data_IF_797909752387
#
_entry.id   IF_797909752387
#
_cell.length_a   1.000
_cell.length_b   1.000
_cell.length_c   1.000
_cell.angle_alpha   90.00
_cell.angle_beta   90.00
_cell.angle_gamma   90.00
#
_symmetry.space_group_name_H-M   'P 1'
#
loop_
_entity.id
_entity.type
_entity.pdbx_description
1 polymer ?
#
# COMPACT_ATOMS: atom_id res chain seq x y z
N UNK A 1 5.08 13.54 -16.73
CA UNK A 1 5.12 12.82 -17.56
C UNK A 1 5.30 10.94 -16.83
N UNK A 2 6.41 10.93 -16.13
CA UNK A 2 7.23 9.51 -14.88
C UNK A 2 6.12 9.49 -13.62
N UNK A 3 5.73 10.29 -13.26
CA UNK A 3 4.64 10.61 -11.82
C UNK A 3 3.16 9.65 -12.70
N UNK A 4 2.77 10.71 -13.41
CA UNK A 4 1.14 10.19 -14.38
C UNK A 4 1.30 8.59 -14.51
N UNK A 5 2.59 7.99 -15.32
CA UNK A 5 2.77 6.82 -15.65
C UNK A 5 2.83 5.91 -14.41
N UNK A 6 3.90 6.11 -13.04
CA UNK A 6 3.71 5.41 -12.10
C UNK A 6 2.31 5.18 -11.44
N UNK A 7 1.41 6.50 -11.32
CA UNK A 7 0.40 6.39 -10.58
C UNK A 7 -0.37 5.71 -12.07
N UNK A 8 -0.54 5.35 -12.63
CA UNK A 8 -0.86 4.67 -13.51
C UNK A 8 -1.05 3.32 -13.66
N UNK A 9 0.36 2.99 -13.48
CA UNK A 9 1.02 1.44 -13.15
C UNK A 9 0.28 0.79 -11.86
N UNK A 10 0.47 1.75 -10.72
CA UNK A 10 -0.34 1.00 -9.46
C UNK A 10 -1.63 1.58 -9.62
N UNK A 11 -2.40 1.96 -10.21
CA UNK A 11 -3.66 1.93 -10.40
C UNK A 11 -4.25 0.57 -11.44
N UNK A 12 -3.37 0.18 -12.33
CA UNK A 12 -3.86 -0.88 -12.67
C UNK A 12 -3.10 -2.12 -12.25
N UNK A 13 -2.32 -2.36 -10.95
CA UNK A 13 -1.74 -3.59 -10.19
C UNK A 13 -3.13 -3.34 -8.98
N UNK A 14 -3.66 -2.26 -8.46
CA UNK A 14 -4.46 -2.35 -7.92
C UNK A 14 -6.09 -2.49 -8.10
N UNK A 15 -6.18 -2.75 -9.83
CA UNK A 15 -7.62 -2.93 -10.69
C UNK A 15 -7.79 -4.37 -10.20
N UNK A 16 -8.63 -4.70 -9.80
CA UNK A 16 -9.39 -6.28 -9.77
C UNK A 16 -9.13 -7.05 -11.27
N UNK A 17 -9.70 -5.69 -11.88
CA UNK A 17 -10.20 -6.79 -13.51
C UNK A 17 -8.88 -6.22 -14.56
N UNK A 18 -7.62 -5.82 -14.01
CA UNK A 18 -6.42 -6.08 -14.95
C UNK A 18 -6.20 -7.57 -15.50
N UNK A 19 -5.33 -8.03 -14.16
CA UNK A 19 -5.22 -9.59 -14.36
C UNK A 19 -6.03 -10.48 -15.03
N UNK A 20 -7.33 -10.55 -14.64
CA UNK A 20 -8.18 -11.03 -15.20
C UNK A 20 -8.49 -11.20 -16.79
N UNK A 21 -8.46 -9.42 -17.19
CA UNK A 21 -8.55 -9.30 -18.73
C UNK A 21 -7.61 -9.29 -19.27
N UNK A 22 -5.84 -9.74 -18.96
CA UNK A 22 -5.06 -10.20 -19.70
C UNK A 22 -5.41 -11.81 -19.83
N UNK A 23 -5.31 -12.04 -18.89
CA UNK A 23 -5.70 -13.65 -19.20
C UNK A 23 -6.57 -14.09 -19.98
N UNK A 24 -7.83 -13.42 -20.18
CA UNK A 24 -9.01 -13.24 -20.97
C UNK A 24 -8.16 -13.13 -22.72
N UNK A 25 -7.34 -12.06 -22.65
CA UNK A 25 -6.95 -11.91 -23.83
C UNK A 25 -6.13 -13.17 -24.31
N UNK A 26 -4.78 -13.40 -23.14
CA UNK A 26 -4.00 -14.39 -23.85
C UNK A 26 -4.99 -15.81 -23.97
N UNK A 27 -5.67 -16.23 -23.36
CA UNK A 27 -7.05 -17.24 -23.48
C UNK A 27 -6.92 -17.26 -25.07
N UNK A 28 -7.67 -15.96 -25.30
CA UNK A 28 -7.89 -16.09 -26.70
C UNK A 28 -7.18 -16.26 -28.20
N UNK A 29 -5.54 -15.68 -27.57
CA UNK A 29 -4.71 -15.97 -28.68
C UNK A 29 -4.39 -17.35 -28.50
N UNK A 30 -4.33 -17.68 -27.21
CA UNK A 30 -3.83 -19.57 -26.82
C UNK A 30 -5.10 -20.10 -27.68
N UNK A 31 -6.28 -20.05 -27.86
CA UNK A 31 -7.34 -20.68 -28.59
C UNK A 31 -6.96 -20.61 -29.89
N UNK A 32 -6.57 -19.30 -30.69
CA UNK A 32 -6.36 -18.94 -32.09
C UNK A 32 -5.29 -19.90 -32.61
N UNK A 33 -4.27 -19.52 -31.40
CA UNK A 33 -2.67 -20.67 -31.79
C UNK A 33 -3.27 -21.83 -31.99
N UNK A 34 -4.11 -22.65 -30.89
CA UNK A 34 -4.51 -24.19 -30.83
C UNK A 34 -5.45 -24.50 -32.06
N UNK A 35 -6.37 -24.03 -32.34
CA UNK A 35 -7.21 -24.15 -33.85
C UNK A 35 -6.57 -23.75 -34.94
N UNK A 36 -5.02 -22.97 -35.11
CA UNK A 36 -4.42 -22.90 -36.37
C UNK A 36 -3.30 -24.38 -36.06
N UNK A 37 -2.75 -24.43 -35.18
CA UNK A 37 -2.22 -26.05 -34.96
C UNK A 37 -2.60 -27.17 -35.08
N UNK A 38 -3.94 -27.25 -34.97
CA UNK A 38 -4.85 -28.37 -35.25
C UNK A 38 -5.21 -28.40 -36.87
N UNK A 39 -5.31 -27.22 -37.56
CA UNK A 39 -5.72 -27.30 -38.56
C UNK A 39 -4.48 -27.75 -39.75
N UNK A 40 -3.26 -27.62 -39.00
CA UNK A 40 -1.91 -27.77 -39.75
C UNK A 40 -1.72 -29.30 -39.73
N UNK A 41 -1.74 -29.99 -38.75
CA UNK A 41 -1.34 -31.23 -37.84
C UNK A 41 -1.99 -32.25 -37.77
N UNK A 42 -3.16 -31.68 -38.23
CA UNK A 42 -4.64 -32.87 -38.14
C UNK A 42 -4.59 -33.36 -36.70
N UNK A 43 -5.56 -34.87 -36.90
CA UNK A 43 -5.43 -35.90 -35.88
C UNK A 43 -4.56 -36.93 -35.79
N UNK A 44 -3.63 -37.11 -36.56
CA UNK A 44 -2.90 -38.10 -36.47
C UNK A 44 -2.22 -38.54 -35.91
N UNK A 45 -1.81 -37.20 -35.01
CA UNK A 45 -0.85 -38.00 -33.80
C UNK A 45 -1.58 -38.60 -33.03
N UNK A 46 -2.95 -38.57 -32.72
CA UNK A 46 -3.66 -39.23 -31.45
C UNK A 46 -3.68 -40.79 -31.71
N UNK A 47 -3.34 -41.39 -32.99
CA UNK A 47 -3.72 -42.94 -32.78
C UNK A 47 -2.59 -43.57 -32.43
N UNK A 48 -1.27 -42.80 -31.96
CA UNK A 48 -0.31 -43.59 -31.03
C UNK A 48 -0.74 -43.48 -29.50
N UNK A 49 -1.71 -42.61 -28.86
CA UNK A 49 -2.47 -42.93 -27.76
C UNK A 49 -3.24 -43.66 -27.46
N UNK A 50 -3.42 -44.99 -27.09
CA UNK A 50 -4.79 -45.72 -26.66
C UNK A 50 -5.87 -45.13 -25.85
N UNK A 51 -5.55 -44.00 -24.70
CA UNK A 51 -6.75 -43.47 -24.26
C UNK A 51 -7.23 -42.10 -24.64
N UNK A 52 -6.49 -41.64 -25.69
CA UNK A 52 -6.95 -40.38 -26.57
C UNK A 52 -7.35 -40.01 -28.04
N UNK A 53 -8.56 -40.56 -27.99
CA UNK A 53 -9.81 -40.75 -29.27
C UNK A 53 -10.17 -39.60 -29.61
N UNK A 54 -10.20 -39.31 -31.11
CA UNK A 54 -10.73 -38.17 -30.95
C UNK A 54 -12.03 -37.98 -31.02
N UNK A 55 -12.28 -36.94 -29.99
CA UNK A 55 -14.14 -36.74 -30.18
C UNK A 55 -14.54 -36.18 -31.25
N UNK A 56 -15.99 -36.51 -31.57
CA UNK A 56 -16.90 -36.32 -31.91
C UNK A 56 -17.42 -34.78 -32.16
N UNK A 57 -17.70 -34.16 -33.38
CA UNK A 57 -18.68 -32.59 -33.37
C UNK A 57 -19.09 -32.16 -32.05
N UNK A 58 -20.12 -33.47 -31.94
CA UNK A 58 -21.66 -33.22 -30.80
C UNK A 58 -20.88 -33.07 -29.67
N UNK A 59 -19.91 -34.97 -29.78
CA UNK A 59 -19.41 -34.28 -27.75
C UNK A 59 -18.57 -33.10 -27.92
N UNK A 60 -17.60 -32.49 -28.56
CA UNK A 60 -16.49 -31.63 -28.00
C UNK A 60 -17.47 -30.15 -28.25
N UNK A 61 -18.65 -29.85 -28.74
CA UNK A 61 -19.63 -28.88 -28.60
C UNK A 61 -19.99 -29.02 -27.15
N UNK A 62 -20.49 -30.43 -27.12
CA UNK A 62 -21.26 -30.65 -25.45
C UNK A 62 -20.18 -30.62 -24.14
N UNK A 63 -19.16 -30.79 -24.35
CA UNK A 63 -17.79 -30.93 -23.54
C UNK A 63 -17.65 -29.32 -23.06
N UNK A 64 -17.00 -28.61 -24.76
CA UNK A 64 -16.93 -27.12 -24.37
C UNK A 64 -18.28 -26.22 -23.79
N UNK A 65 -19.39 -26.59 -24.15
CA UNK A 65 -20.49 -25.91 -23.69
C UNK A 65 -20.15 -26.33 -22.23
N UNK A 66 -20.31 -27.38 -21.85
CA UNK A 66 -20.50 -27.82 -20.43
C UNK A 66 -19.34 -27.04 -19.54
N UNK A 67 -18.15 -27.01 -20.10
CA UNK A 67 -17.53 -26.54 -19.18
C UNK A 67 -17.28 -24.61 -19.84
N UNK A 68 -17.87 -24.29 -20.32
CA UNK A 68 -18.16 -22.63 -20.57
C UNK A 68 -19.18 -22.47 -19.49
N UNK A 69 -20.32 -23.08 -19.69
CA UNK A 69 -21.23 -22.83 -18.41
C UNK A 69 -20.91 -23.00 -17.17
N UNK A 70 -20.09 -24.32 -17.11
CA UNK A 70 -19.60 -24.21 -15.35
C UNK A 70 -18.87 -23.06 -14.99
N UNK A 71 -17.87 -22.74 -15.88
CA UNK A 71 -16.94 -21.99 -15.85
C UNK A 71 -17.95 -20.43 -15.43
N UNK A 72 -18.42 -20.05 -16.29
CA UNK A 72 -19.11 -18.80 -15.85
C UNK A 72 -19.54 -18.51 -14.49
N UNK A 73 -20.53 -19.84 -14.17
CA UNK A 73 -21.27 -20.28 -13.05
C UNK A 73 -20.32 -20.21 -11.54
N UNK A 74 -18.88 -20.89 -11.85
CA UNK A 74 -18.50 -20.51 -10.86
C UNK A 74 -17.43 -19.28 -10.36
N UNK A 75 -16.94 -18.79 -12.08
CA UNK A 75 -16.42 -17.11 -11.69
C UNK A 75 -17.62 -16.58 -11.15
N UNK A 76 -18.81 -16.59 -11.01
CA UNK A 76 -20.52 -16.01 -10.69
C UNK A 76 -19.73 -15.80 -9.09
N UNK A 77 -19.77 -17.15 -8.68
CA UNK A 77 -20.07 -17.41 -7.39
C UNK A 77 -19.06 -17.26 -6.82
N UNK A 78 -17.68 -17.73 -7.28
CA UNK A 78 -16.21 -16.72 -6.84
C UNK A 78 -15.98 -14.95 -6.28
N UNK A 79 -16.90 -14.23 -7.65
CA UNK A 79 -17.09 -13.03 -7.32
C UNK A 79 -17.86 -12.71 -6.35
N UNK A 80 -18.62 -13.45 -5.68
CA UNK A 80 -20.43 -12.93 -5.03
C UNK A 80 -19.96 -13.57 -3.39
N UNK A 81 -18.63 -14.12 -3.44
CA UNK A 81 -18.32 -14.60 -1.88
C UNK A 81 -16.69 -13.65 -1.75
N UNK A 82 -16.16 -13.10 -2.92
CA UNK A 82 -15.31 -11.91 -2.51
C UNK A 82 -15.60 -10.96 -2.40
N UNK A 83 -17.08 -10.48 -2.88
CA UNK A 83 -17.64 -9.18 -2.49
C UNK A 83 -18.17 -9.28 -1.04
N UNK A 84 -18.73 -10.73 -0.83
CA UNK A 84 -18.93 -10.76 0.75
C UNK A 84 -18.42 -10.34 1.74
N UNK A 85 -17.54 -11.41 1.15
CA UNK A 85 -16.34 -11.18 2.44
C UNK A 85 -15.53 -9.43 2.36
N UNK A 86 -15.56 -9.08 1.22
CA UNK A 86 -15.14 -7.61 1.08
C UNK A 86 -15.89 -6.50 2.36
N UNK A 87 -17.76 -7.19 2.06
CA UNK A 87 -18.16 -5.98 3.02
C UNK A 87 -18.33 -6.53 4.40
N UNK A 88 -18.30 -7.59 4.45
CA UNK A 88 -17.57 -8.24 5.71
C UNK A 88 -16.36 -7.68 6.72
N UNK A 89 -15.60 -7.16 5.62
CA UNK A 89 -13.85 -6.96 5.91
C UNK A 89 -14.56 -5.56 6.33
N UNK A 90 -15.08 -4.58 5.68
CA UNK A 90 -15.59 -2.97 5.86
C UNK A 90 -16.12 -3.19 7.14
N UNK A 91 -17.07 -3.78 6.91
CA UNK A 91 -18.23 -3.76 8.62
C UNK A 91 -17.83 -3.71 9.83
N UNK A 92 -16.79 -4.74 9.43
CA UNK A 92 -15.86 -4.85 10.97
C UNK A 92 -14.66 -3.88 11.26
N UNK A 93 -13.53 -3.75 10.10
CA UNK A 93 -12.49 -3.08 10.49
C UNK A 93 -12.52 -1.96 9.90
N UNK A 94 -13.29 -1.39 8.73
CA UNK A 94 -12.86 0.20 8.23
C UNK A 94 -12.82 -0.09 6.96
N UNK A 95 -13.74 0.60 6.52
CA UNK A 95 -14.07 1.53 4.58
C UNK A 95 -12.76 0.94 3.58
N UNK A 96 -11.41 1.57 4.25
CA UNK A 96 -10.08 1.54 3.90
C UNK A 96 -9.62 0.73 3.37
N UNK A 97 -9.73 -0.67 4.35
CA UNK A 97 -9.22 -2.16 4.09
C UNK A 97 -10.12 -2.65 2.42
N UNK A 98 -11.41 -1.92 2.16
CA UNK A 98 -11.79 -2.37 0.65
C UNK A 98 -10.94 -2.36 -0.02
N UNK A 99 -10.00 -1.01 0.16
CA UNK A 99 -8.94 -1.16 -1.31
C UNK A 99 -7.65 -2.71 -1.49
N UNK A 100 -7.38 -2.95 -0.20
CA UNK A 100 -6.33 -4.30 -0.28
C UNK A 100 -7.15 -5.15 -0.46
N UNK A 101 -8.24 -5.82 -0.14
CA UNK A 101 -8.90 -6.72 -0.66
C UNK A 101 -8.99 -6.95 -2.15
N UNK A 102 -9.59 -6.10 -3.12
CA UNK A 102 -9.99 -6.10 -4.33
C UNK A 102 -8.15 -6.11 -5.12
N UNK A 103 -7.38 -5.55 -4.66
CA UNK A 103 -5.82 -5.60 -5.21
C UNK A 103 -5.30 -7.09 -4.78
N UNK A 104 -6.26 -7.91 -4.39
CA UNK A 104 -5.08 -9.37 -3.52
C UNK A 104 -5.23 -10.12 -5.22
N UNK A 105 -3.65 -10.64 -5.30
CA UNK A 105 -3.48 -11.15 -6.79
C UNK A 105 -4.30 -12.71 -6.90
N UNK A 106 -4.29 -13.61 -5.43
CA UNK A 106 -4.55 -14.58 -5.45
C UNK A 106 -6.34 -14.59 -5.84
N UNK A 107 -6.79 -13.74 -5.64
CA UNK A 107 -8.37 -13.50 -5.98
C UNK A 107 -8.44 -12.88 -7.54
N UNK A 108 -7.86 -12.54 -7.93
CA UNK A 108 -7.20 -11.55 -9.37
C UNK A 108 -7.44 -12.91 -10.41
N UNK A 109 -6.49 -13.80 -9.51
CA UNK A 109 -5.93 -14.90 -10.58
C UNK A 109 -6.80 -16.05 -10.28
N UNK A 110 -7.38 -16.64 -9.77
CA UNK A 110 -8.92 -17.17 -9.46
C UNK A 110 -10.11 -16.69 -10.55
N UNK A 111 -10.24 -15.99 -10.23
CA UNK A 111 -11.60 -15.27 -11.43
C UNK A 111 -10.73 -15.11 -12.70
N UNK A 112 -10.19 -14.59 -12.74
CA UNK A 112 -9.15 -14.28 -14.41
C UNK A 112 -9.30 -15.85 -14.73
N UNK A 113 -8.84 -16.74 -13.94
CA UNK A 113 -8.45 -18.62 -14.64
C UNK A 113 -10.12 -19.00 -15.15
N UNK A 114 -10.89 -18.78 -14.18
CA UNK A 114 -12.39 -19.32 -14.63
C UNK A 114 -12.97 -18.22 -16.04
N UNK A 115 -12.83 -16.98 -15.72
CA UNK A 115 -13.34 -16.22 -17.07
C UNK A 115 -12.12 -16.62 -18.27
N UNK A 116 -10.75 -17.21 -18.17
CA UNK A 116 -9.66 -17.59 -18.92
C UNK A 116 -10.20 -18.80 -19.71
N UNK A 117 -10.78 -19.84 -19.13
CA UNK A 117 -11.21 -20.88 -19.31
C UNK A 117 -12.60 -20.88 -20.16
N UNK A 118 -13.60 -20.12 -19.59
CA UNK A 118 -14.92 -19.97 -20.36
C UNK A 118 -14.53 -19.23 -21.67
N UNK A 119 -13.75 -18.26 -21.43
CA UNK A 119 -13.37 -17.51 -22.59
C UNK A 119 -12.71 -18.76 -23.67
N UNK A 120 -12.13 -19.23 -23.33
CA UNK A 120 -11.00 -19.96 -24.41
C UNK A 120 -11.98 -21.36 -24.73
N UNK A 121 -13.07 -22.01 -24.33
CA UNK A 121 -14.08 -22.86 -23.88
C UNK A 121 -14.70 -22.17 -25.48
N UNK A 122 -15.30 -20.75 -25.75
CA UNK A 122 -16.23 -20.46 -26.19
C UNK A 122 -15.60 -20.39 -27.96
N UNK A 123 -14.52 -19.74 -27.68
CA UNK A 123 -13.70 -19.61 -28.75
C UNK A 123 -13.47 -20.60 -29.69
N UNK A 124 -13.38 -21.85 -28.79
CA UNK A 124 -12.73 -23.45 -29.51
C UNK A 124 -14.08 -23.61 -30.20
N UNK A 125 -15.47 -23.65 -29.09
CA UNK A 125 -16.58 -24.16 -29.50
C UNK A 125 -17.02 -23.07 -31.27
N UNK A 126 -17.01 -21.98 -31.32
CA UNK A 126 -17.55 -21.45 -32.45
C UNK A 126 -16.55 -22.17 -33.84
N UNK A 127 -14.96 -22.79 -33.32
CA UNK A 127 -14.87 -23.66 -34.56
C UNK A 127 -14.99 -24.60 -35.20
N UNK A 128 -15.98 -25.41 -34.51
CA UNK A 128 -16.77 -27.00 -34.31
C UNK A 128 -17.09 -26.65 -35.61
N UNK A 129 -16.99 -27.42 -36.82
CA UNK A 129 -17.90 -27.65 -37.58
C UNK A 129 -18.55 -28.59 -38.31
N UNK A 130 -20.00 -29.46 -38.12
CA UNK A 130 -20.14 -30.73 -38.58
C UNK A 130 -20.23 -30.68 -39.71
N UNK A 131 -20.51 -32.41 -40.41
CA UNK A 131 -20.36 -32.04 -42.01
C UNK A 131 -21.78 -31.73 -42.06
N UNK A 132 -21.71 -30.81 -43.01
CA UNK A 132 -22.71 -30.53 -43.75
C UNK A 132 -23.29 -29.03 -43.97
N UNK A 133 -22.76 -28.60 -42.44
CA UNK A 133 -23.44 -26.99 -42.10
C UNK A 133 -22.28 -25.95 -42.82
N UNK A 134 -21.42 -26.34 -43.32
CA UNK A 134 -20.32 -24.81 -44.06
C UNK A 134 -20.50 -25.01 -45.67
N UNK A 135 -21.95 -26.07 -46.15
CA UNK A 135 -21.83 -25.57 -47.50
C UNK A 135 -21.60 -27.22 -48.02
N UNK A 136 -21.98 -27.99 -49.07
CA UNK A 136 -21.64 -28.80 -50.03
C UNK A 136 -20.27 -29.00 -49.95
N UNK A 137 -19.74 -30.41 -49.37
CA UNK A 137 -18.04 -31.05 -49.58
C UNK A 137 -17.45 -30.33 -48.39
N UNK A 138 -17.70 -29.45 -46.81
CA UNK A 138 -17.14 -29.10 -46.18
C UNK A 138 -16.67 -30.34 -45.14
N UNK A 139 -15.54 -30.92 -45.19
CA UNK A 139 -15.04 -31.97 -44.10
C UNK A 139 -15.91 -31.37 -42.38
N UNK A 140 -16.29 -32.66 -41.76
CA UNK A 140 -15.94 -32.38 -40.15
C UNK A 140 -14.50 -31.95 -39.48
N UNK A 141 -14.68 -30.45 -38.74
CA UNK A 141 -13.87 -30.01 -38.38
C UNK A 141 -13.59 -30.30 -36.60
N UNK A 142 -12.58 -30.64 -36.10
CA UNK A 142 -12.80 -30.51 -34.59
C UNK A 142 -11.23 -30.15 -34.30
N UNK A 143 -10.84 -29.32 -33.64
CA UNK A 143 -9.80 -29.05 -32.92
C UNK A 143 -9.37 -30.08 -31.47
N UNK A 144 -9.02 -30.96 -31.79
CA UNK A 144 -8.79 -31.89 -30.82
C UNK A 144 -7.92 -31.70 -29.74
N UNK A 145 -6.64 -30.72 -29.95
CA UNK A 145 -5.53 -30.40 -29.22
C UNK A 145 -5.88 -29.37 -28.48
N UNK A 146 -6.83 -28.14 -29.20
CA UNK A 146 -7.48 -27.11 -28.35
C UNK A 146 -8.44 -27.78 -27.40
N UNK A 147 -9.24 -29.25 -28.11
CA UNK A 147 -10.15 -29.21 -26.90
C UNK A 147 -9.18 -30.23 -25.53
N UNK A 148 -8.02 -30.72 -25.79
CA UNK A 148 -7.77 -31.47 -24.35
C UNK A 148 -6.76 -30.04 -23.93
N UNK A 149 -6.43 -28.70 -24.39
CA UNK A 149 -5.60 -27.89 -23.62
C UNK A 149 -7.44 -27.35 -22.72
N UNK A 150 -8.37 -27.74 -23.60
CA UNK A 150 -9.72 -27.07 -22.46
C UNK A 150 -10.17 -27.81 -21.57
N UNK A 151 -9.76 -29.33 -21.46
CA UNK A 151 -9.84 -30.18 -20.64
C UNK A 151 -8.62 -29.79 -19.65
N UNK A 152 -7.35 -29.96 -19.98
CA UNK A 152 -6.56 -28.95 -18.76
C UNK A 152 -6.79 -28.26 -18.50
N UNK A 153 -6.64 -26.93 -18.82
CA UNK A 153 -7.21 -25.76 -18.11
C UNK A 153 -8.62 -25.85 -17.16
N UNK A 154 -9.93 -26.86 -17.47
CA UNK A 154 -10.82 -27.26 -16.66
C UNK A 154 -10.08 -27.99 -15.20
N UNK A 155 -8.88 -28.53 -15.53
CA UNK A 155 -8.59 -29.04 -14.06
C UNK A 155 -7.43 -29.14 -12.99
N UNK A 156 -6.89 -27.36 -14.31
CA UNK A 156 -5.92 -26.32 -13.08
C UNK A 156 -7.06 -25.71 -12.84
N UNK A 157 -8.49 -25.69 -13.55
CA UNK A 157 -9.41 -24.51 -12.72
C UNK A 157 -9.68 -25.08 -11.18
N UNK A 158 -10.21 -26.39 -11.49
CA UNK A 158 -10.40 -27.28 -10.12
C UNK A 158 -9.22 -26.53 -9.19
N UNK A 159 -8.00 -26.85 -9.40
CA UNK A 159 -7.07 -26.93 -8.34
C UNK A 159 -7.24 -25.62 -7.88
N UNK A 160 -7.31 -24.41 -8.83
CA UNK A 160 -7.61 -22.85 -8.44
C UNK A 160 -8.20 -22.81 -7.17
N UNK A 161 -9.81 -23.77 -7.89
CA UNK A 161 -11.02 -23.13 -7.05
C UNK A 161 -10.73 -24.05 -5.59
N UNK A 162 -9.73 -24.83 -5.29
CA UNK A 162 -9.77 -25.55 -4.10
C UNK A 162 -8.41 -24.61 -3.74
N UNK A 163 -7.70 -23.89 -3.74
CA UNK A 163 -6.90 -22.59 -3.37
C UNK A 163 -7.37 -21.55 -2.88
N UNK A 164 -9.04 -20.91 -3.81
CA UNK A 164 -9.78 -19.93 -3.64
C UNK A 164 -10.52 -20.52 -1.89
N UNK A 165 -11.14 -21.44 -2.18
CA UNK A 165 -11.80 -21.94 -0.75
C UNK A 165 -10.59 -21.56 0.32
N UNK A 166 -9.25 -21.86 0.68
CA UNK A 166 -8.45 -21.67 1.65
C UNK A 166 -8.31 -20.32 1.55
N UNK A 167 -7.71 -19.49 0.43
CA UNK A 167 -7.01 -18.45 0.63
C UNK A 167 -8.23 -17.23 0.64
N UNK A 168 -9.47 -17.21 0.62
CA UNK A 168 -10.19 -16.15 0.88
C UNK A 168 -10.62 -15.99 2.17
N UNK A 169 -10.60 -17.15 3.44
CA UNK A 169 -11.14 -17.04 4.75
C UNK A 169 -9.47 -16.57 5.74
N UNK A 170 -8.65 -17.23 4.93
CA UNK A 170 -7.21 -16.93 6.06
C UNK A 170 -6.28 -15.36 5.63
N UNK A 171 -6.99 -14.91 4.34
CA UNK A 171 -6.76 -13.04 4.52
C UNK A 171 -7.81 -12.34 5.09
N UNK A 172 -8.95 -12.77 5.06
CA UNK A 172 -9.91 -12.03 5.88
C UNK A 172 -9.43 -11.89 7.19
N UNK A 173 -8.84 -12.85 7.90
CA UNK A 173 -8.61 -13.29 9.26
C UNK A 173 -8.01 -11.53 9.78
N UNK A 174 -8.22 -10.76 10.64
CA UNK A 174 -7.69 -9.23 11.18
C UNK A 174 -6.25 -9.07 11.51
N UNK A 175 -5.55 -10.61 11.98
CA UNK A 175 -4.44 -10.55 12.17
C UNK A 175 -3.25 -10.56 10.79
N UNK A 176 -4.15 -11.11 9.53
CA UNK A 176 -3.25 -11.05 8.34
C UNK A 176 -3.44 -9.80 7.87
N UNK A 177 -4.69 -9.11 7.86
CA UNK A 177 -4.74 -7.77 7.57
C UNK A 177 -3.55 -6.56 8.07
N UNK A 178 -3.30 -6.52 9.29
CA UNK A 178 -2.56 -6.09 10.02
C UNK A 178 -1.28 -6.55 10.47
N UNK A 179 -1.00 -7.93 9.63
CA UNK A 179 0.81 -8.40 9.44
C UNK A 179 0.40 -7.63 8.05
N UNK A 180 -0.27 -7.71 6.52
CA UNK A 180 -0.14 -7.33 5.83
C UNK A 180 0.69 -5.29 5.79
N UNK A 181 -0.26 -4.61 6.63
CA UNK A 181 -0.26 -3.62 6.64
C UNK A 181 1.12 -2.83 7.41
N UNK A 182 1.67 -3.78 8.54
CA UNK A 182 2.77 -3.35 9.00
C UNK A 182 3.99 -3.68 8.49
N UNK A 183 3.81 -4.91 7.40
CA UNK A 183 5.07 -5.44 7.00
C UNK A 183 5.29 -3.79 5.49
N UNK A 184 4.11 -3.85 5.31
CA UNK A 184 4.22 -3.21 3.78
C UNK A 184 4.54 -1.29 4.79
N UNK A 185 4.40 -1.17 5.94
CA UNK A 185 4.81 -0.06 6.52
C UNK A 185 6.31 -0.11 6.82
N UNK A 186 6.64 -1.05 7.67
CA UNK A 186 8.22 -1.84 7.59
C UNK A 186 8.95 -1.21 6.51
N UNK A 187 8.41 -2.33 5.39
CA UNK A 187 9.06 -2.18 3.88
C UNK A 187 9.55 -0.92 3.30
N UNK A 188 8.39 0.19 3.59
CA UNK A 188 8.28 1.61 3.02
C UNK A 188 8.97 2.36 4.34
N UNK A 189 9.55 2.48 5.33
CA UNK A 189 10.22 2.52 6.15
C UNK A 189 11.62 2.10 5.65
N UNK A 190 11.79 1.10 5.13
CA UNK A 190 13.08 0.73 5.03
C UNK A 190 13.80 0.85 3.65
N UNK A 191 13.12 1.43 2.86
CA UNK A 191 12.95 1.77 1.44
C UNK A 191 13.16 3.62 1.64
N UNK A 192 12.38 4.17 2.49
CA UNK A 192 12.65 5.43 2.65
C UNK A 192 13.66 6.46 3.47
N UNK A 193 14.31 5.35 4.36
CA UNK A 193 15.04 5.59 5.24
C UNK A 193 16.27 5.02 5.47
N UNK A 194 17.62 5.46 5.27
CA UNK A 194 17.95 6.70 5.11
C UNK A 194 18.28 6.90 3.46
N UNK A 195 16.96 7.22 3.03
CA UNK A 195 17.53 7.50 1.57
C UNK A 195 17.19 9.29 1.29
N UNK A 196 18.07 9.63 0.93
CA UNK A 196 17.87 10.94 0.74
C UNK A 196 17.98 11.07 -0.91
N UNK A 197 16.59 12.36 -0.96
CA UNK A 197 16.66 12.52 -2.37
C UNK A 197 17.76 13.75 -2.40
N UNK A 198 19.01 13.97 -3.43
CA UNK A 198 20.07 14.47 -3.52
C UNK A 198 20.84 14.15 -2.92
N UNK A 199 21.80 14.93 -2.57
CA UNK A 199 23.05 14.87 -1.28
C UNK A 199 22.65 15.35 -0.04
N UNK A 200 22.64 14.56 1.16
CA UNK A 200 22.04 15.28 2.36
C UNK A 200 23.59 16.23 2.63
N UNK A 201 23.02 17.32 3.30
CA UNK A 201 23.54 18.65 3.07
C UNK A 201 24.59 18.57 4.56
N UNK A 202 26.19 18.47 4.86
CA UNK A 202 26.94 18.16 6.09
C UNK A 202 26.64 19.27 6.40
N UNK A 203 25.99 18.26 7.77
CA UNK A 203 25.29 19.81 9.04
C UNK A 203 26.84 20.37 9.99
N UNK A 204 27.88 20.70 9.00
CA UNK A 204 28.21 22.04 9.12
C UNK A 204 28.02 23.28 9.35
N UNK A 205 27.73 23.71 10.79
CA UNK A 205 28.19 25.13 11.44
C UNK A 205 27.40 26.25 10.73
N UNK A 206 27.23 26.49 9.83
CA UNK A 206 26.01 27.50 9.40
C UNK A 206 25.01 27.31 8.98
N UNK A 207 24.07 28.28 9.84
CA UNK A 207 22.65 28.01 10.17
C UNK A 207 21.92 27.60 9.05
N UNK A 208 20.85 26.67 8.63
CA UNK A 208 19.91 26.43 7.19
C UNK A 208 19.47 27.65 6.90
N UNK A 209 19.16 28.45 8.18
CA UNK A 209 18.92 29.64 7.45
C UNK A 209 19.60 30.34 6.17
N UNK A 210 20.87 30.60 6.73
CA UNK A 210 21.74 30.84 5.43
C UNK A 210 21.68 30.87 4.02
N UNK A 211 21.31 29.18 4.02
CA UNK A 211 21.15 28.25 2.87
C UNK A 211 19.70 28.73 1.78
N UNK A 212 18.71 29.16 2.48
CA UNK A 212 17.65 29.28 2.53
C UNK A 212 17.74 30.92 1.61
N UNK A 213 17.13 30.84 0.88
CA UNK A 213 17.14 32.26 0.07
C UNK A 213 15.80 33.37 1.09
N UNK A 214 16.11 34.59 1.00
CA UNK A 214 15.93 35.52 1.50
C UNK A 214 14.13 35.66 1.22
N UNK A 215 13.72 35.32 0.02
CA UNK A 215 12.79 34.49 -0.25
C UNK A 215 11.93 33.70 0.51
N UNK A 216 12.47 32.56 1.57
CA UNK A 216 11.81 31.94 1.79
C UNK A 216 12.33 31.57 3.02
N UNK A 217 12.84 32.73 3.51
CA UNK A 217 13.51 33.15 5.38
C UNK A 217 11.59 33.08 6.26
N UNK A 218 12.09 32.32 7.69
CA UNK A 218 10.67 33.00 8.40
C UNK A 218 10.58 34.37 8.54
N UNK A 219 11.51 35.05 8.55
CA UNK A 219 11.64 36.42 8.45
C UNK A 219 11.24 37.20 7.79
N UNK A 220 11.16 36.90 6.30
CA UNK A 220 11.08 37.16 5.00
C UNK A 220 10.07 38.64 5.80
N UNK A 221 10.01 39.60 5.28
CA UNK A 221 9.52 41.21 4.87
C UNK A 221 8.35 40.78 4.17
N UNK A 222 7.31 41.56 3.71
CA UNK A 222 6.38 41.13 2.60
C UNK A 222 6.88 41.55 1.26
N UNK A 223 8.26 42.53 1.09
CA UNK A 223 8.70 43.44 -0.19
C UNK A 223 9.65 41.72 -0.63
N UNK A 224 10.21 40.85 0.27
CA UNK A 224 11.18 39.79 -0.23
C UNK A 224 9.92 38.79 -0.66
N UNK A 225 8.67 38.66 0.27
CA UNK A 225 8.54 37.83 -0.36
C UNK A 225 7.54 37.81 -1.66
N UNK A 226 7.30 38.79 -2.09
CA UNK A 226 6.76 38.97 -3.63
C UNK A 226 7.55 38.33 -4.96
N UNK A 227 9.05 38.19 -4.34
CA UNK A 227 9.95 37.42 -5.44
C UNK A 227 9.96 36.12 -5.15
N UNK A 228 8.76 35.64 -5.73
CA UNK A 228 8.35 33.97 -5.33
C UNK A 228 7.03 33.84 -6.85
N UNK A 229 7.40 32.52 -7.74
CA UNK A 229 6.71 32.29 -8.51
C UNK A 229 5.55 31.32 -7.72
N UNK A 230 4.60 31.10 -8.39
CA UNK A 230 3.60 30.16 -7.47
C UNK A 230 3.46 29.22 -8.49
N UNK A 231 3.43 27.90 -8.77
CA UNK A 231 3.05 27.33 -9.97
C UNK A 231 1.91 26.03 -9.04
N UNK A 232 0.68 26.73 -9.17
CA UNK A 232 -0.95 25.88 -9.21
C UNK A 232 -1.22 24.94 -9.45
N UNK A 233 -2.20 23.97 -8.48
CA UNK A 233 -2.45 23.15 -9.01
C UNK A 233 -3.74 23.19 -10.18
N UNK A 234 -3.70 22.46 -10.42
CA UNK A 234 -4.93 22.40 -11.47
C UNK A 234 -6.08 21.27 -11.31
N UNK A 235 -5.66 20.30 -10.55
CA UNK A 235 -6.73 19.40 -10.25
C UNK A 235 -7.18 19.58 -8.84
N UNK A 236 -8.19 19.21 -8.21
CA UNK A 236 -8.29 19.04 -6.91
C UNK A 236 -8.61 17.74 -6.15
N UNK A 237 -7.58 17.03 -5.42
CA UNK A 237 -7.26 16.18 -4.76
C UNK A 237 -6.93 15.48 -3.75
N UNK A 238 -6.57 14.58 -3.49
CA UNK A 238 -5.10 13.76 -2.84
C UNK A 238 -3.90 13.75 -3.68
N UNK A 239 -3.10 14.44 -3.48
CA UNK A 239 -1.41 14.45 -4.16
C UNK A 239 -0.69 12.62 -3.26
N UNK A 240 -1.11 12.39 -4.59
CA UNK A 240 -0.58 10.75 -4.47
C UNK A 240 1.17 10.39 -4.49
N UNK A 241 1.30 11.18 -5.79
CA UNK A 241 3.21 10.98 -5.73
C UNK A 241 3.41 12.62 -6.19
N UNK A 242 4.97 12.60 -5.88
CA UNK A 242 5.66 13.79 -6.09
C UNK A 242 6.97 12.94 -7.34
N UNK A 243 7.01 13.04 -8.27
CA UNK A 243 8.50 12.67 -8.94
C UNK A 243 10.02 13.84 -8.50
N UNK A 244 10.64 13.34 -7.17
CA UNK A 244 11.47 13.96 -6.67
C UNK A 244 12.69 14.07 -7.63
N UNK A 245 12.80 13.04 -8.41
CA UNK A 245 14.42 12.95 -9.19
C UNK A 245 13.83 13.87 -10.79
N UNK A 246 13.12 13.94 -10.89
CA UNK A 246 12.42 15.23 -12.09
C UNK A 246 12.10 16.50 -11.40
N UNK A 247 11.80 16.44 -10.54
CA UNK A 247 11.81 17.90 -9.66
C UNK A 247 12.84 18.41 -9.31
N UNK A 248 14.00 17.78 -8.78
CA UNK A 248 15.37 18.15 -8.56
C UNK A 248 16.23 18.35 -9.90
N UNK A 249 15.78 17.50 -10.80
CA UNK A 249 16.63 17.82 -12.30
C UNK A 249 16.56 19.57 -13.03
N UNK A 250 14.47 19.15 -12.95
CA UNK A 250 14.12 20.31 -13.17
C UNK A 250 14.90 21.81 -12.31
N UNK A 251 14.59 21.84 -11.40
CA UNK A 251 15.37 23.00 -10.33
C UNK A 251 16.71 22.99 -10.75
N UNK A 252 17.59 21.70 -10.77
CA UNK A 252 19.46 21.82 -10.96
C UNK A 252 19.24 22.98 -12.20
N UNK A 253 18.05 22.42 -13.34
CA UNK A 253 18.28 22.58 -15.20
C UNK A 253 18.40 24.28 -14.92
N UNK A 254 17.07 24.35 -14.55
CA UNK A 254 16.94 26.41 -14.27
C UNK A 254 17.31 27.14 -13.24
N UNK A 255 17.89 26.58 -12.34
CA UNK A 255 18.92 26.87 -11.24
C UNK A 255 17.83 27.62 -10.41
N UNK A 256 16.79 26.61 -9.74
CA UNK A 256 15.98 27.42 -9.16
C UNK A 256 15.96 26.57 -7.60
N UNK A 257 15.51 27.09 -6.57
CA UNK A 257 15.65 26.69 -5.33
C UNK A 257 13.21 26.51 -5.40
N UNK A 258 12.82 25.15 -5.09
CA UNK A 258 11.92 25.23 -4.73
C UNK A 258 11.34 24.63 -3.75
N UNK A 259 9.65 25.44 -3.00
CA UNK A 259 9.69 25.28 -1.81
C UNK A 259 8.19 24.23 -1.89
N UNK A 260 8.13 22.97 -1.52
CA UNK A 260 6.95 22.66 -1.28
C UNK A 260 5.99 22.73 -0.61
N UNK A 261 4.84 22.90 -1.18
CA UNK A 261 3.77 23.86 0.28
C UNK A 261 2.64 22.20 0.55
N UNK A 262 2.80 20.84 -0.45
CA UNK A 262 2.21 19.89 0.02
C UNK A 262 3.00 18.91 -0.17
N UNK A 263 2.61 17.24 0.59
CA UNK A 263 3.41 16.07 1.07
C UNK A 263 2.70 15.10 0.66
N UNK A 264 2.90 13.86 -0.19
CA UNK A 264 2.10 12.77 -0.90
C UNK A 264 0.88 12.86 0.64
N UNK A 265 -0.17 12.20 -0.14
CA UNK A 265 -0.84 12.13 1.35
C UNK A 265 -2.37 13.71 1.42
N UNK A 266 -1.84 14.86 1.56
CA UNK A 266 -2.37 15.88 1.32
C UNK A 266 -3.65 16.25 0.83
N UNK A 267 -4.41 16.78 0.86
CA UNK A 267 -5.75 17.51 0.01
C UNK A 267 -5.33 18.34 -0.99
N UNK A 268 -5.28 19.08 -1.54
CA UNK A 268 -5.31 20.05 -2.70
C UNK A 268 -6.49 20.35 -3.42
N UNK A 269 -6.48 21.54 -3.69
CA UNK A 269 -7.56 22.50 -4.37
C UNK A 269 -7.01 22.80 -5.66
N UNK A 270 -7.44 23.31 -6.91
CA UNK A 270 -7.47 24.09 -7.75
C UNK A 270 -6.94 25.91 -7.14
N UNK A 271 -6.16 25.99 -8.07
CA UNK A 271 -5.62 27.31 -7.77
C UNK A 271 -4.94 27.49 -6.64
N UNK A 272 -4.18 26.55 -5.75
CA UNK A 272 -3.36 26.62 -4.69
C UNK A 272 -1.80 26.42 -5.21
N UNK A 273 -0.92 27.27 -4.64
CA UNK A 273 0.52 26.77 -5.08
C UNK A 273 0.34 25.24 -4.90
N UNK A 274 1.19 24.21 -5.18
CA UNK A 274 1.72 23.37 -5.27
C UNK A 274 3.38 23.29 -4.75
N UNK A 275 3.94 24.21 -4.92
CA UNK A 275 5.00 24.66 -5.48
C UNK A 275 5.46 26.50 -5.53
N UNK A 276 6.03 26.70 -4.70
CA UNK A 276 6.57 27.96 -4.79
C UNK A 276 8.26 28.22 -5.21
N UNK A 277 8.56 28.77 -6.75
CA UNK A 277 10.15 28.74 -6.76
C UNK A 277 10.39 30.19 -7.34
N UNK A 278 12.02 30.41 -6.97
CA UNK A 278 12.95 31.34 -6.53
C UNK A 278 14.05 31.22 -7.18
N UNK A 279 15.06 31.70 -8.14
CA UNK A 279 14.04 33.39 -8.16
C UNK A 279 13.03 32.94 -9.12
N UNK A 280 11.64 34.15 -9.27
CA UNK A 280 10.60 33.89 -10.06
C UNK A 280 11.03 34.34 -12.05
N UNK A 281 12.31 35.17 -12.18
CA UNK A 281 12.66 35.17 -13.16
C UNK A 281 13.25 33.95 -14.01
N UNK A 282 13.56 33.07 -13.56
CA UNK A 282 14.00 31.78 -13.81
C UNK A 282 13.43 30.55 -14.09
N UNK A 283 12.31 31.10 -13.53
CA UNK A 283 10.95 30.03 -14.23
C UNK A 283 9.86 30.23 -14.81
N UNK A 284 10.31 30.09 -16.27
CA UNK A 284 9.69 30.07 -17.52
C UNK A 284 8.22 29.08 -17.43
N UNK A 285 7.86 29.44 -18.68
CA UNK A 285 6.57 28.28 -18.58
C UNK A 285 6.72 27.06 -18.89
N UNK A 286 8.35 26.48 -19.35
CA UNK A 286 8.67 25.22 -19.56
C UNK A 286 8.96 24.39 -18.23
N UNK A 287 9.43 25.27 -17.32
CA UNK A 287 10.22 24.69 -16.14
C UNK A 287 8.76 24.79 -15.38
N UNK A 288 7.63 25.43 -15.44
CA UNK A 288 6.22 25.57 -14.56
C UNK A 288 6.03 24.22 -15.03
N UNK A 289 5.41 23.98 -16.49
CA UNK A 289 4.45 22.90 -16.94
C UNK A 289 5.45 21.72 -16.41
N UNK A 290 7.03 21.55 -16.56
CA UNK A 290 7.74 20.14 -16.21
C UNK A 290 7.86 20.47 -14.88
N UNK A 291 7.60 21.04 -13.74
CA UNK A 291 7.55 21.18 -12.15
C UNK A 291 5.96 20.72 -11.76
N UNK A 292 5.04 21.49 -12.66
CA UNK A 292 3.92 20.91 -12.54
C UNK A 292 3.31 18.95 -12.95
N UNK A 293 4.42 18.68 -14.10
CA UNK A 293 4.11 17.79 -14.36
C UNK A 293 5.03 16.79 -13.76
N UNK A 294 5.74 17.11 -12.56
CA UNK A 294 5.92 15.99 -11.15
C UNK A 294 4.67 15.88 -10.42
N UNK A 295 3.80 16.47 -10.25
CA UNK A 295 2.97 16.28 -9.45
C UNK A 295 1.79 15.33 -9.98
N UNK A 296 1.36 13.87 -9.11
CA UNK A 296 0.20 13.25 -9.86
C UNK A 296 -0.92 13.55 -8.57
N UNK A 297 -2.12 14.03 -8.97
CA UNK A 297 -3.24 14.28 -7.89
C UNK A 297 -4.23 13.02 -8.30
N UNK A 298 -5.10 12.43 -7.15
CA UNK A 298 -6.12 11.38 -7.63
C UNK A 298 -7.43 11.87 -6.21
N UNK A 299 -8.19 10.89 -6.94
CA UNK A 299 -9.50 11.14 -5.53
C UNK A 299 -9.36 9.96 -4.65
N UNK A 300 -8.39 9.93 -4.07
CA UNK A 300 -8.12 8.49 -3.08
C UNK A 300 -6.55 8.93 -2.25
N UNK A 301 -6.19 8.83 -1.12
CA UNK A 301 -5.19 8.64 -0.94
C UNK A 301 -4.65 7.30 -1.26
N UNK A 302 -3.28 7.32 -1.54
CA UNK A 302 -2.53 5.95 -1.71
C UNK A 302 -1.41 5.95 -0.73
N UNK A 303 -0.91 4.53 -0.27
CA UNK A 303 0.01 4.19 0.63
C UNK A 303 1.36 4.59 -0.17
N UNK A 304 1.34 4.57 -1.68
CA UNK A 304 2.62 4.75 -2.78
C UNK A 304 3.66 5.47 -2.08
N UNK A 305 3.40 6.95 -1.65
CA UNK A 305 4.27 7.79 -0.92
C UNK A 305 4.13 8.41 0.18
N UNK A 306 3.14 7.48 0.89
CA UNK A 306 2.55 7.98 1.94
C UNK A 306 2.19 7.37 3.34
N UNK A 307 3.26 7.16 4.24
CA UNK A 307 3.64 6.29 5.47
C UNK A 307 2.43 6.38 6.25
N UNK A 308 2.39 7.97 6.45
CA UNK A 308 1.10 8.20 7.58
C UNK A 308 -0.30 7.80 6.94
N UNK A 309 -0.59 7.24 5.56
CA UNK A 309 -1.71 6.53 5.34
C UNK A 309 -1.57 5.04 5.93
N UNK A 310 -0.68 4.36 6.28
CA UNK A 310 -0.18 3.02 6.68
C UNK A 310 -0.66 2.85 7.98
N UNK A 311 -0.20 4.27 8.60
CA UNK A 311 -0.36 4.64 9.95
C UNK A 311 -1.67 4.73 10.32
N UNK A 312 -2.42 5.62 9.74
CA UNK A 312 -4.14 5.89 9.46
C UNK A 312 -4.56 4.55 9.78
N UNK A 313 -4.17 3.57 9.05
CA UNK A 313 -5.19 2.49 8.90
C UNK A 313 -4.97 1.45 9.83
N UNK A 314 -3.66 1.09 10.49
CA UNK A 314 -3.68 0.62 12.02
C UNK A 314 -4.34 1.41 13.19
N UNK A 315 -4.72 2.49 12.78
CA UNK A 315 -4.92 3.40 14.16
C UNK A 315 -6.28 3.13 13.72
N UNK A 316 -7.05 3.22 12.68
CA UNK A 316 -8.11 3.27 12.45
C UNK A 316 -8.81 1.81 13.14
N UNK A 317 -8.09 0.50 12.75
CA UNK A 317 -8.32 -0.45 12.82
C UNK A 317 -8.46 -0.88 15.00
N UNK A 318 -7.58 -0.34 15.03
CA UNK A 318 -7.33 -0.61 16.66
C UNK A 318 -8.08 0.98 17.74
N UNK A 319 -8.30 1.85 17.23
CA UNK A 319 -9.50 2.39 17.69
C UNK A 319 -10.98 2.09 17.06
N UNK A 320 -11.41 1.09 16.32
CA UNK A 320 -12.66 0.77 15.60
C UNK A 320 -12.57 -0.42 17.46
N UNK A 321 -11.57 -1.55 16.94
CA UNK A 321 -11.41 -2.17 17.93
C UNK A 321 -11.68 -2.20 19.44
N UNK A 322 -11.48 -1.13 20.13
CA UNK A 322 -11.25 -0.61 21.44
C UNK A 322 -12.78 0.68 20.93
N UNK A 323 -13.42 0.98 20.66
CA UNK A 323 -14.54 1.80 20.50
C UNK A 323 -15.08 0.80 21.32
N UNK A 324 -16.50 1.26 21.99
CA UNK A 324 -17.28 0.31 22.70
C UNK A 324 -18.67 -0.50 22.09
N UNK A 325 -18.40 -0.36 20.70
CA UNK A 325 -19.80 -1.08 20.00
C UNK A 325 -18.61 -2.80 19.44
N UNK A 326 -17.07 -2.61 19.93
CA UNK A 326 -16.62 -4.09 19.76
C UNK A 326 -15.78 -4.70 20.76
N UNK A 327 -15.02 -3.27 21.70
CA UNK A 327 -14.53 -4.25 22.77
C UNK A 327 -13.53 -5.39 22.82
N UNK A 328 -12.52 -5.34 21.88
CA UNK A 328 -11.84 -6.06 21.37
C UNK A 328 -10.10 -5.47 21.35
N UNK A 329 -9.61 -5.25 22.85
CA UNK A 329 -8.10 -5.07 23.06
C UNK A 329 -7.07 -5.49 22.34
N UNK A 330 -7.56 -7.03 22.26
CA UNK A 330 -6.05 -8.05 21.85
C UNK A 330 -6.22 -7.60 20.37
N UNK A 331 -7.36 -7.36 19.35
CA UNK A 331 -6.61 -6.61 18.27
C UNK A 331 -6.36 -5.37 18.11
N UNK A 332 -6.73 -4.65 19.02
CA UNK A 332 -5.74 -3.30 19.10
C UNK A 332 -4.40 -3.44 19.70
N UNK A 333 -4.19 -4.03 20.49
CA UNK A 333 -2.52 -4.79 21.04
C UNK A 333 -1.78 -5.28 19.84
N UNK A 334 -2.03 -6.06 18.90
CA UNK A 334 -1.58 -5.87 17.90
C UNK A 334 -1.40 -5.26 17.09
N UNK A 335 -2.25 -4.26 16.57
CA UNK A 335 -1.93 -2.92 15.76
C UNK A 335 -0.53 -1.91 16.55
N UNK A 336 -1.05 -2.23 18.01
CA UNK A 336 0.24 -1.37 18.42
C UNK A 336 1.35 -1.86 18.58
N UNK A 337 1.48 -3.13 18.67
CA UNK A 337 2.92 -4.02 18.27
C UNK A 337 3.38 -3.74 16.82
N UNK A 338 2.91 -3.42 15.84
CA UNK A 338 3.01 -3.27 14.40
C UNK A 338 3.37 -1.89 14.74
N UNK A 339 2.71 -0.80 15.15
CA UNK A 339 2.88 0.38 15.03
C UNK A 339 4.18 0.64 15.84
N UNK A 340 4.33 0.00 17.28
CA UNK A 340 5.66 -0.24 17.75
C UNK A 340 7.11 -0.60 17.45
N UNK A 341 7.16 -1.35 16.57
CA UNK A 341 7.71 -2.45 15.50
C UNK A 341 8.53 -1.08 14.76
N UNK A 342 7.26 -0.57 14.00
CA UNK A 342 7.65 0.87 12.99
C UNK A 342 8.25 1.88 13.70
N UNK A 343 7.91 2.37 14.30
CA UNK A 343 8.18 3.54 15.26
C UNK A 343 9.67 3.64 15.57
N UNK A 344 9.75 2.13 16.39
CA UNK A 344 11.46 1.73 16.99
C UNK A 344 12.18 1.76 15.63
N UNK A 345 12.26 1.36 14.44
CA UNK A 345 12.27 1.31 13.42
C UNK A 345 12.83 2.65 12.67
N UNK A 346 11.60 3.67 12.68
CA UNK A 346 12.34 5.14 12.57
C UNK A 346 13.15 5.45 13.28
N UNK A 347 12.87 5.63 14.80
CA UNK A 347 13.79 6.03 15.96
C UNK A 347 15.35 6.13 15.51
N UNK A 348 15.73 4.32 15.21
CA UNK A 348 16.68 3.95 14.69
C UNK A 348 17.49 4.46 13.10
N UNK A 349 16.82 5.16 12.15
CA UNK A 349 17.40 6.04 11.55
C UNK A 349 17.20 7.81 11.45
N UNK A 350 18.18 8.00 10.66
CA UNK A 350 18.64 9.50 10.08
C UNK A 350 16.98 9.91 9.03
N UNK A 351 16.28 11.14 9.49
CA UNK A 351 15.11 11.03 8.75
C UNK A 351 16.00 12.49 7.99
N UNK A 352 15.70 12.48 6.54
CA UNK A 352 16.06 12.92 5.80
C UNK A 352 16.15 14.73 6.05
N UNK A 353 16.96 15.57 5.88
CA UNK A 353 16.74 17.60 5.79
C UNK A 353 15.64 17.44 5.28
N UNK A 354 14.80 18.77 5.32
CA UNK A 354 14.13 19.53 4.91
C UNK A 354 14.73 19.88 3.40
N UNK A 355 15.96 20.42 3.69
CA UNK A 355 16.79 20.84 3.02
C UNK A 355 17.78 19.78 2.04
N UNK A 356 17.02 19.74 0.50
CA UNK A 356 17.41 18.93 -0.82
C UNK A 356 18.49 19.37 -1.70
N UNK A 357 19.76 19.13 -1.39
CA UNK A 357 20.72 19.92 -2.42
C UNK A 357 21.12 18.83 -3.78
N UNK A 358 21.53 19.17 -4.86
CA UNK A 358 21.91 18.74 -5.98
C UNK A 358 23.66 18.07 -5.67
N UNK A 359 24.20 17.39 -6.31
CA UNK A 359 25.02 16.58 -6.52
C UNK A 359 26.30 17.85 -5.76
N UNK A 360 25.97 19.08 -6.77
CA UNK A 360 27.12 20.34 -6.42
C UNK A 360 26.85 20.88 -4.94
N UNK A 361 25.71 20.22 -4.01
CA UNK A 361 25.42 21.05 -2.85
C UNK A 361 24.86 22.13 -3.16
N UNK A 362 24.10 22.35 -3.88
CA UNK A 362 23.37 23.42 -4.31
C UNK A 362 21.70 23.12 -3.55
N UNK A 363 21.28 24.47 -2.59
CA UNK A 363 19.70 23.97 -2.06
C UNK A 363 19.16 23.69 -3.94
N UNK A 364 18.25 22.99 -3.71
CA UNK A 364 17.42 23.03 -4.49
C UNK A 364 16.20 22.80 -4.33
N UNK A 365 15.57 21.93 -3.20
CA UNK A 365 13.92 21.28 -2.94
C UNK A 365 14.51 22.01 -1.59
N UNK A 366 13.15 23.00 -0.90
CA UNK A 366 12.75 22.80 0.62
C UNK A 366 11.49 22.13 0.43
N UNK A 367 11.78 20.78 1.11
CA UNK A 367 10.44 19.88 1.54
C UNK A 367 9.90 20.35 2.75
N UNK A 368 8.55 19.15 2.98
CA UNK A 368 7.99 19.31 4.56
C UNK A 368 8.89 18.66 5.27
N UNK A 369 9.63 19.09 6.70
CA UNK A 369 9.97 18.35 7.13
C UNK A 369 9.27 16.98 8.09
N UNK A 370 10.03 15.85 7.53
CA UNK A 370 9.59 14.52 8.59
C UNK A 370 9.78 14.66 9.59
N UNK A 371 9.06 14.37 10.90
CA UNK A 371 9.32 14.50 12.04
C UNK A 371 8.73 13.33 12.59
N UNK A 372 9.87 12.60 13.75
CA UNK A 372 9.52 11.61 14.27
C UNK A 372 8.51 12.11 15.64
N UNK A 373 7.97 13.14 15.79
CA UNK A 373 7.11 13.67 17.00
C UNK A 373 6.16 13.57 16.46
N UNK A 374 5.44 13.57 14.66
CA UNK A 374 4.74 14.18 13.87
C UNK A 374 4.03 12.30 13.37
N UNK A 375 4.64 11.54 13.85
CA UNK A 375 4.17 10.09 13.77
C UNK A 375 4.00 9.26 14.63
N UNK A 376 4.74 9.57 15.79
CA UNK A 376 4.38 9.19 17.10
C UNK A 376 3.11 9.61 17.47
N UNK A 377 2.64 10.65 17.80
CA UNK A 377 1.19 11.83 17.49
C UNK A 377 0.33 10.70 16.96
N UNK A 378 0.47 10.89 15.56
CA UNK A 378 -0.33 10.33 14.61
C UNK A 378 -0.71 8.95 14.46
N UNK A 379 0.45 7.88 15.18
CA UNK A 379 0.30 6.78 15.81
C UNK A 379 -0.08 6.12 16.76
N UNK A 380 0.61 6.55 18.48
CA UNK A 380 -0.01 6.71 19.31
C UNK A 380 -0.73 7.42 20.05
N UNK A 381 -0.96 9.15 19.61
CA UNK A 381 -1.50 10.59 20.58
C UNK A 381 -2.75 10.02 19.41
N UNK A 382 -3.11 9.87 18.56
CA UNK A 382 -4.63 9.21 18.03
C UNK A 382 -4.83 8.06 18.90
N UNK A 383 -4.36 7.06 19.44
CA UNK A 383 -4.64 6.28 20.13
C UNK A 383 -4.94 6.42 21.53
N UNK A 384 -4.04 7.03 22.49
CA UNK A 384 -4.01 7.55 23.46
C UNK A 384 -5.87 7.42 23.69
N UNK A 385 -6.35 8.22 23.42
CA UNK A 385 -7.96 7.83 23.97
C UNK A 385 -8.40 7.21 24.52
N UNK A 386 -8.12 6.02 22.89
CA UNK A 386 -9.06 4.83 23.23
C UNK A 386 -8.39 3.86 24.15
N UNK A 387 -6.81 3.91 23.74
CA UNK A 387 -6.17 2.84 24.73
C UNK A 387 -6.09 2.92 26.40
N UNK A 388 -6.28 4.40 26.67
CA UNK A 388 -6.67 4.33 28.15
C UNK A 388 -7.78 4.49 28.88
N UNK A 389 -8.77 4.26 28.15
CA UNK A 389 -10.22 3.35 28.66
C UNK A 389 -10.26 1.77 28.61
N UNK A 390 -9.17 0.81 28.50
CA UNK A 390 -9.52 -0.43 28.79
C UNK A 390 -7.25 -0.59 29.04
N UNK A 391 -7.49 -1.41 30.33
CA UNK A 391 -6.69 -1.72 30.89
C UNK A 391 -5.33 -3.02 29.75
N UNK A 392 -5.60 -3.66 29.36
CA UNK A 392 -5.11 -4.38 28.57
C UNK A 392 -4.05 -3.48 27.53
N UNK A 393 -5.03 -2.79 26.84
CA UNK A 393 -5.09 -1.52 25.88
C UNK A 393 -3.44 -0.71 26.33
N UNK A 394 -3.93 0.07 27.07
CA UNK A 394 -3.00 1.07 27.98
C UNK A 394 -1.39 0.27 28.40
N UNK A 395 -1.68 -1.23 28.96
CA UNK A 395 -0.10 -1.73 29.51
C UNK A 395 -0.03 -2.29 28.02
N UNK A 396 -0.36 -2.29 26.67
CA UNK A 396 0.69 -2.90 25.85
C UNK A 396 1.07 -1.37 24.87
N UNK A 397 0.33 -0.55 24.76
CA UNK A 397 0.47 0.76 24.47
C UNK A 397 2.12 1.33 25.36
N UNK A 398 2.00 0.95 26.69
CA UNK A 398 3.13 2.15 27.24
C UNK A 398 3.98 0.92 27.23
N UNK A 399 3.62 -0.17 26.98
CA UNK A 399 4.58 -1.56 26.30
C UNK A 399 5.73 -1.20 25.06
N UNK A 400 4.79 -1.24 24.06
CA UNK A 400 5.19 -0.44 22.77
C UNK A 400 5.74 0.45 23.09
N UNK A 401 5.54 1.60 23.59
CA UNK A 401 6.62 2.76 23.80
C UNK A 401 7.93 2.43 24.24
N UNK A 402 7.79 1.76 25.28
CA UNK A 402 9.43 1.04 25.90
C UNK A 402 10.44 0.62 24.71
N UNK A 403 9.69 -0.39 23.95
CA UNK A 403 10.07 -0.37 22.56
C UNK A 403 10.65 0.33 22.16
N UNK A 404 10.27 1.31 21.81
CA UNK A 404 10.42 2.75 20.56
C UNK A 404 11.86 3.01 21.74
N UNK A 405 11.75 3.29 22.64
CA UNK A 405 12.33 3.72 23.68
C UNK A 405 13.95 3.10 23.63
N UNK A 406 13.95 1.85 23.81
CA UNK A 406 14.94 1.12 23.50
C UNK A 406 15.66 1.16 22.21
N UNK A 407 14.78 1.62 21.37
CA UNK A 407 15.52 2.17 19.70
C UNK A 407 15.99 2.82 20.01
N UNK A 408 16.24 4.23 20.42
CA UNK A 408 16.26 5.25 20.22
C UNK A 408 17.35 5.80 21.61
N UNK A 409 18.69 6.44 21.08
CA UNK A 409 19.51 7.31 21.76
C UNK A 409 19.46 8.67 21.49
N UNK A 410 18.52 9.25 20.72
CA UNK A 410 18.40 10.52 20.48
C UNK A 410 17.82 11.66 21.87
N UNK A 411 17.75 12.33 22.68
CA UNK A 411 17.23 13.05 23.80
C UNK A 411 15.92 13.36 23.42
N UNK A 412 16.54 14.15 21.93
CA UNK A 412 14.67 14.91 21.68
C UNK A 412 13.60 13.64 21.15
N UNK A 413 13.79 12.44 20.75
CA UNK A 413 13.28 11.92 20.66
C UNK A 413 12.80 11.07 21.51
N UNK A 414 13.67 11.32 22.56
CA UNK A 414 13.44 10.32 23.81
C UNK A 414 12.42 11.54 24.81
N UNK A 415 12.30 12.55 24.30
CA UNK A 415 11.61 13.57 24.89
C UNK A 415 10.16 13.36 24.36
N UNK A 416 9.77 12.82 23.15
CA UNK A 416 8.66 13.04 22.44
C UNK A 416 8.25 11.69 22.90
N UNK A 417 8.94 10.33 22.98
CA UNK A 417 8.38 9.59 23.84
C UNK A 417 8.09 9.76 25.28
N UNK A 418 8.29 10.30 26.13
CA UNK A 418 8.12 10.54 27.49
C UNK A 418 6.07 11.50 27.56
N UNK A 419 6.61 12.68 26.31
CA UNK A 419 5.33 13.07 26.14
C UNK A 419 3.85 12.25 25.66
N UNK A 420 3.85 11.62 25.13
CA UNK A 420 3.16 9.94 24.73
C UNK A 420 3.41 9.04 26.12
N UNK A 421 4.06 9.02 26.90
CA UNK A 421 3.87 8.29 28.41
C UNK A 421 2.63 9.51 29.31
N UNK A 422 3.22 10.28 29.05
CA UNK A 422 2.51 11.32 30.15
C UNK A 422 0.89 11.40 29.35
N UNK A 423 0.86 11.80 28.06
CA UNK A 423 -0.25 11.80 27.74
C UNK A 423 -1.67 10.40 28.02
N UNK A 424 -1.30 9.48 28.06
CA UNK A 424 -1.88 8.03 28.50
C UNK A 424 -1.99 7.95 29.87
N UNK A 425 -0.93 8.18 30.79
CA UNK A 425 -1.61 8.49 32.08
C UNK A 425 -2.47 9.32 32.79
N UNK A 426 -2.36 10.68 32.06
CA UNK A 426 -3.21 11.50 32.52
C UNK A 426 -4.60 11.05 31.88
N UNK A 427 -4.62 10.81 31.04
CA UNK A 427 -6.53 9.83 30.28
C UNK A 427 -6.93 8.86 31.17
N UNK A 428 -5.62 8.44 31.15
CA UNK A 428 -6.17 7.01 32.06
C UNK A 428 -6.21 7.10 33.48
N UNK A 429 -6.34 8.09 34.28
CA UNK A 429 -6.76 8.65 35.50
C UNK A 429 -8.13 9.29 35.57
N UNK A 430 -8.45 9.68 34.12
CA UNK A 430 -10.08 9.73 33.94
C UNK A 430 -11.07 8.45 33.45
N UNK A 431 -10.15 7.45 32.90
CA UNK A 431 -11.05 6.50 32.36
C UNK A 431 -10.93 5.30 32.91
N UNK A 432 -9.99 4.93 33.96
CA UNK A 432 -9.70 3.71 34.67
C UNK A 432 -9.73 3.79 36.10
N UNK A 433 -10.36 3.00 37.16
CA UNK A 433 -10.11 2.74 39.01
C UNK A 433 -9.47 1.92 39.12
N UNK A 434 -9.33 1.86 40.32
CA UNK A 434 -8.79 0.52 41.16
C UNK A 434 -7.53 -0.25 40.79
N UNK A 435 -7.66 -1.41 40.86
CA UNK A 435 -5.74 -2.26 40.44
C UNK A 435 -5.69 -2.14 38.55
N UNK A 436 -6.74 -1.54 38.01
CA UNK A 436 -5.77 -1.12 36.67
C UNK A 436 -5.37 0.15 36.77
N UNK A 437 -5.96 1.05 37.07
CA UNK A 437 -5.21 2.82 36.97
C UNK A 437 -3.51 2.06 37.67
N UNK A 438 -3.99 1.51 38.75
CA UNK A 438 -2.36 1.11 39.56
C UNK A 438 -1.51 0.32 38.80
N UNK A 439 -1.57 -0.14 37.86
CA UNK A 439 -0.93 -0.95 36.95
C UNK A 439 -0.40 -0.14 36.10
N UNK A 440 -1.23 0.72 35.24
CA UNK A 440 -0.70 1.62 34.08
C UNK A 440 0.29 2.80 35.00
N UNK A 441 -0.32 3.57 36.21
CA UNK A 441 0.55 4.01 36.87
C UNK A 441 2.05 3.73 37.28
N UNK A 442 1.83 2.42 37.53
CA UNK A 442 3.07 1.89 37.84
C UNK A 442 4.11 1.93 36.54
N UNK A 443 3.40 1.58 35.34
CA UNK A 443 3.93 1.02 34.45
C UNK A 443 4.75 2.06 33.88
N UNK A 444 4.12 3.49 33.95
CA UNK A 444 4.55 4.57 33.44
C UNK A 444 5.79 5.13 34.26
N UNK A 445 5.54 4.81 35.43
CA UNK A 445 6.64 5.30 36.55
C UNK A 445 7.86 4.42 36.22
N UNK A 446 7.58 3.42 35.86
CA UNK A 446 8.81 2.67 35.31
C UNK A 446 9.52 3.05 33.61
N UNK A 447 8.45 3.36 32.96
CA UNK A 447 9.09 3.99 32.09
C UNK A 447 9.93 4.80 31.87
N UNK A 448 9.20 5.82 32.61
CA UNK A 448 9.17 7.15 32.88
C UNK A 448 11.07 7.54 33.57
N UNK A 449 11.16 6.70 34.13
CA UNK A 449 12.52 6.32 35.22
C UNK A 449 13.42 6.02 34.24
N UNK A 450 12.62 4.92 33.44
CA UNK A 450 13.99 4.41 32.20
C UNK A 450 14.19 5.68 30.97
N UNK A 451 13.70 6.47 31.18
CA UNK A 451 14.07 7.08 29.56
C UNK A 451 14.34 8.41 30.67
N UNK A 452 14.65 8.60 31.36
CA UNK A 452 15.79 9.57 32.25
C UNK A 452 16.78 9.08 32.83
N UNK A 453 16.85 7.66 33.28
CA UNK A 453 17.98 7.01 33.25
C UNK A 453 18.63 6.12 32.84
N UNK A 454 19.85 6.47 32.05
CA UNK A 454 20.29 5.70 31.08
C UNK A 454 20.73 4.27 31.48
N UNK A 455 21.61 3.97 32.50
CA UNK A 455 21.65 2.86 33.29
C UNK A 455 20.49 2.28 33.72
N UNK A 456 19.65 2.81 34.28
CA UNK A 456 18.51 1.97 34.57
C UNK A 456 17.68 1.28 33.12
N UNK A 457 17.63 1.91 32.20
CA UNK A 457 17.31 1.16 31.07
C UNK A 457 17.67 0.54 30.31
N UNK A 458 18.91 0.50 30.75
CA UNK A 458 20.28 -0.38 30.14
C UNK A 458 19.69 -1.81 31.14
N UNK A 459 20.11 -1.51 32.38
CA UNK A 459 19.39 -2.94 33.78
C UNK A 459 18.04 -3.45 33.28
N UNK A 460 17.02 -2.68 32.73
CA UNK A 460 15.81 -2.83 32.72
C UNK A 460 15.70 -3.82 31.19
N UNK A 461 16.26 -3.78 30.08
CA UNK A 461 16.47 -4.34 29.29
C UNK A 461 16.60 -6.20 29.37
N UNK A 462 18.06 -6.13 30.41
CA UNK A 462 18.56 -7.18 30.38
C UNK A 462 17.92 -8.23 32.01
N UNK A 463 17.03 -7.24 31.68
CA UNK A 463 15.94 -8.10 33.26
C UNK A 463 15.33 -8.67 32.57
N UNK A 464 14.35 -9.79 32.95
CA UNK A 464 13.42 -10.74 32.36
C UNK A 464 12.03 -10.12 33.04
N UNK A 465 12.14 -8.53 33.43
CA UNK A 465 10.76 -7.62 33.79
C UNK A 465 11.14 -6.89 32.46
N UNK A 466 11.08 -6.89 31.57
CA UNK A 466 11.22 -5.74 29.96
C UNK A 466 11.29 -6.03 29.14
N UNK A 467 10.08 -6.61 28.14
CA UNK A 467 9.72 -6.30 27.39
C UNK A 467 10.06 -7.07 26.10
N UNK A 468 9.45 -8.08 25.29
CA UNK A 468 9.41 -8.55 24.90
C UNK A 468 8.55 -10.02 24.10
N UNK A 469 9.48 -10.53 24.87
CA UNK A 469 9.43 -12.18 25.62
C UNK A 469 9.46 -12.69 26.92
N UNK A 470 8.93 -13.88 27.49
CA UNK A 470 8.47 -14.62 28.51
C UNK A 470 9.91 -15.57 28.36
N UNK A 471 10.54 -15.43 28.11
CA UNK A 471 11.78 -16.54 27.62
C UNK A 471 11.80 -17.13 29.09
#
# INVERSE_FOLDING_TARGET
MRAWLLTLTDRLRESYWFIPTIMAVMAILLAGGMITLDSYQGSNWMDGVPWLYAARPDGARSLLSSIGGSMIGVAGTTFSVTIAAVVYASGQYGPRLLSNFMSDRGNQVTLGTFIATFVYSMVVLRTIRSPGESGAGADAFVPQLALLVAVLLVLCSIGVLIFFIHHVPTRIHINSVIEEIGDRLLAEIGARFPVFIGAPLPAEARSDEDRIPDAFRRDAGSTQAVHRKEIEARQTGYLQLIDDETLLSVATRHDLVLRLQYQPGDFVHVGRALVEACPPEKCDDDAVAAIRGCFAVGSRRTPLQDLRFLIDELVEIAARALSPGVNDPFTASTCLDWLGAALADVARRSLPSRLRADEKGALRVIAHPVDFAGFMDRGFGALAQYASQDRIAALRFLGALGEVAMSCDNVERLGVVRAQVDQIEELATGGLDGEPLRLVMRRSAELRRALAEPDYRRQLRDSAAWLGGTA
#
